data_IF_477178956827
#
_entry.id   IF_477178956827
#
_cell.length_a   1.000
_cell.length_b   1.000
_cell.length_c   1.000
_cell.angle_alpha   90.00
_cell.angle_beta   90.00
_cell.angle_gamma   90.00
#
_symmetry.space_group_name_H-M   'P 1'
#
loop_
_entity.id
_entity.type
_entity.pdbx_description
1 polymer ?
#
# COMPACT_ATOMS: atom_id res chain seq x y z
N UNK A 1 35.44 23.39 21.08
CA UNK A 1 35.46 22.97 19.26
C UNK A 1 35.19 21.18 19.68
N UNK A 2 34.82 21.27 18.87
CA UNK A 2 34.45 20.18 17.84
C UNK A 2 33.35 19.69 17.20
N UNK A 3 32.42 20.00 16.63
CA UNK A 3 31.66 19.29 15.54
C UNK A 3 30.83 18.12 15.44
N UNK A 4 29.61 18.05 15.62
CA UNK A 4 28.53 17.57 15.45
C UNK A 4 28.35 16.72 14.46
N UNK A 5 28.05 15.23 13.80
CA UNK A 5 27.51 14.49 12.71
C UNK A 5 26.43 14.53 12.65
N UNK A 6 25.47 15.38 11.93
CA UNK A 6 24.32 15.35 11.33
C UNK A 6 24.06 14.65 10.66
N UNK A 7 23.15 13.37 10.92
CA UNK A 7 23.08 11.74 10.10
C UNK A 7 21.39 12.48 9.44
N UNK A 8 21.77 12.82 8.17
CA UNK A 8 20.65 13.31 7.11
C UNK A 8 19.54 11.53 7.33
N UNK A 9 18.77 11.82 8.08
CA UNK A 9 17.73 11.13 7.85
C UNK A 9 16.32 11.18 7.06
N UNK A 10 16.81 12.07 5.87
CA UNK A 10 16.43 12.48 4.50
C UNK A 10 16.40 10.92 3.54
N UNK A 11 15.78 10.45 4.21
CA UNK A 11 16.18 8.84 3.95
C UNK A 11 14.64 8.18 3.22
N UNK A 12 14.19 8.32 1.75
CA UNK A 12 13.42 7.74 1.08
C UNK A 12 11.84 7.65 1.41
N UNK A 13 11.59 8.67 1.32
CA UNK A 13 9.96 9.17 1.89
C UNK A 13 9.36 10.33 0.29
N UNK A 14 10.44 10.44 -0.65
CA UNK A 14 10.48 11.06 -1.94
C UNK A 14 10.12 9.34 -3.09
N UNK A 15 10.62 8.28 -2.67
CA UNK A 15 10.80 7.18 -3.36
C UNK A 15 9.38 6.61 -3.58
N UNK A 16 8.26 7.05 -2.06
CA UNK A 16 7.59 6.36 -2.05
C UNK A 16 6.29 7.03 -2.23
N UNK A 17 6.32 8.18 -3.58
CA UNK A 17 6.08 8.52 -4.31
C UNK A 17 5.99 7.33 -5.69
N UNK A 18 5.99 6.15 -5.20
CA UNK A 18 6.08 4.77 -5.70
C UNK A 18 5.38 4.70 -7.10
N UNK A 19 5.49 5.41 -8.17
CA UNK A 19 4.84 5.30 -9.48
C UNK A 19 3.62 4.82 -9.85
N UNK A 20 2.91 5.48 -8.65
CA UNK A 20 1.17 5.46 -8.70
C UNK A 20 0.73 6.78 -9.62
N UNK A 21 1.49 7.72 -9.67
CA UNK A 21 1.00 9.03 -9.66
C UNK A 21 1.32 9.33 -11.22
N UNK A 22 1.72 8.50 -11.99
CA UNK A 22 2.05 8.44 -13.71
C UNK A 22 1.04 7.86 -14.52
N UNK A 23 0.43 6.95 -13.50
CA UNK A 23 -0.62 5.61 -14.74
C UNK A 23 -1.83 6.59 -14.00
N UNK A 24 -2.11 6.84 -12.40
CA UNK A 24 -3.45 7.13 -11.75
C UNK A 24 -4.15 8.22 -12.15
N UNK A 25 -3.20 9.06 -13.01
CA UNK A 25 -3.93 10.54 -12.80
C UNK A 25 -5.25 10.48 -13.60
N UNK A 26 -5.68 9.49 -14.66
CA UNK A 26 -6.85 8.87 -15.06
C UNK A 26 -7.70 8.40 -14.21
N UNK A 27 -7.33 8.60 -13.22
CA UNK A 27 -8.83 8.20 -12.03
C UNK A 27 -9.23 9.65 -11.07
N UNK A 28 -9.67 10.61 -11.51
CA UNK A 28 -10.17 11.60 -11.22
C UNK A 28 -10.51 11.40 -9.88
N UNK A 29 -10.18 12.30 -8.89
CA UNK A 29 -10.12 12.31 -7.46
C UNK A 29 -11.11 11.76 -6.75
N UNK A 30 -12.58 11.62 -7.53
CA UNK A 30 -13.62 11.07 -7.29
C UNK A 30 -14.16 9.72 -7.23
N UNK A 31 -13.19 8.67 -7.33
CA UNK A 31 -13.54 7.14 -7.38
C UNK A 31 -12.43 6.24 -6.58
N UNK A 32 -11.79 6.97 -5.61
CA UNK A 32 -10.90 6.16 -5.13
C UNK A 32 -11.73 5.61 -3.69
N UNK A 33 -12.85 6.02 -3.30
CA UNK A 33 -13.54 5.29 -2.22
C UNK A 33 -14.39 4.48 -2.95
N UNK A 34 -14.75 3.81 -3.93
CA UNK A 34 -15.18 3.05 -4.75
C UNK A 34 -14.13 1.96 -5.28
N UNK A 35 -12.86 2.05 -4.92
CA UNK A 35 -11.55 1.19 -5.12
C UNK A 35 -11.61 0.06 -3.82
N UNK A 36 -11.41 -1.30 -3.99
CA UNK A 36 -10.94 -1.86 -3.20
C UNK A 36 -9.47 -2.22 -3.32
N UNK A 37 -8.55 -1.63 -2.21
CA UNK A 37 -7.00 -2.52 -2.61
C UNK A 37 -6.73 -4.02 -1.57
N UNK A 38 -6.47 -4.55 -2.41
CA UNK A 38 -5.86 -5.85 -1.73
C UNK A 38 -4.11 -5.91 -1.61
N UNK A 39 -3.86 -6.07 -0.73
CA UNK A 39 -2.38 -6.21 -0.41
C UNK A 39 -1.88 -7.19 0.28
N UNK A 40 -0.77 -8.30 -0.94
CA UNK A 40 -0.23 -9.13 -0.40
C UNK A 40 1.06 -9.32 0.06
N UNK A 41 1.90 -9.29 1.35
CA UNK A 41 3.31 -9.07 1.99
C UNK A 41 3.19 -9.98 2.95
N UNK A 42 4.27 -11.05 2.98
CA UNK A 42 4.78 -11.77 4.27
C UNK A 42 4.73 -10.83 5.49
N UNK A 43 5.55 -9.66 4.98
CA UNK A 43 5.66 -8.76 6.57
C UNK A 43 4.91 -7.84 6.39
N UNK A 44 3.68 -7.94 5.95
CA UNK A 44 2.48 -6.81 6.02
C UNK A 44 2.23 -6.04 7.71
N UNK A 45 2.38 -6.75 8.44
CA UNK A 45 1.96 -6.46 9.85
C UNK A 45 3.45 -6.63 10.83
N UNK A 46 4.62 -6.70 10.44
CA UNK A 46 6.39 -6.96 11.10
C UNK A 46 6.71 -5.96 10.85
N UNK A 47 6.50 -4.98 9.88
CA UNK A 47 7.94 -3.67 9.34
C UNK A 47 6.65 -2.49 10.17
N UNK A 48 7.83 -1.45 10.30
CA UNK A 48 7.19 0.01 10.99
C UNK A 48 6.90 0.86 9.46
N UNK A 49 8.01 0.33 7.99
CA UNK A 49 7.04 0.96 6.74
C UNK A 49 5.74 0.52 6.06
N UNK A 50 5.75 -0.83 6.64
CA UNK A 50 4.92 -1.38 5.93
C UNK A 50 3.19 -0.70 6.94
N UNK A 51 3.16 -0.73 8.27
CA UNK A 51 2.30 0.19 9.00
C UNK A 51 2.43 1.90 8.85
N UNK A 52 3.37 1.95 8.26
CA UNK A 52 2.75 3.56 8.12
C UNK A 52 2.59 3.73 6.14
N UNK A 53 2.70 2.81 4.99
CA UNK A 53 2.07 2.74 4.38
C UNK A 53 0.66 2.55 4.60
N UNK A 54 0.46 1.53 4.96
CA UNK A 54 -0.98 1.20 5.04
C UNK A 54 -1.95 2.22 5.61
N UNK A 55 -1.56 2.69 6.82
CA UNK A 55 -1.95 4.05 7.19
C UNK A 55 -2.10 5.26 5.81
N UNK A 56 -1.37 5.43 5.39
CA UNK A 56 -1.10 6.52 4.30
C UNK A 56 -2.58 6.21 3.31
N UNK A 57 -2.26 4.57 2.84
CA UNK A 57 -3.53 4.39 1.73
C UNK A 57 -4.85 4.51 2.59
N UNK A 58 -5.36 4.03 4.12
CA UNK A 58 -5.95 4.58 4.75
C UNK A 58 -6.72 5.72 4.77
N UNK A 59 -5.91 6.79 4.33
CA UNK A 59 -6.57 8.16 4.89
C UNK A 59 -6.95 8.61 3.02
N UNK A 60 -6.71 7.74 1.68
CA UNK A 60 -6.66 8.06 0.54
C UNK A 60 -8.10 6.90 0.44
N UNK A 61 -8.28 5.93 0.45
CA UNK A 61 -8.93 4.45 0.31
C UNK A 61 -9.56 3.93 1.71
N UNK A 62 -11.23 3.84 0.94
CA UNK A 62 -12.37 3.50 2.30
C UNK A 62 -11.81 1.63 2.49
N UNK A 63 -11.72 1.07 1.12
CA UNK A 63 -11.63 -0.57 1.62
C UNK A 63 -9.94 -0.70 1.26
N UNK A 64 -9.31 -1.33 1.98
CA UNK A 64 -8.26 -1.95 2.34
C UNK A 64 -7.84 -3.29 3.09
N UNK A 65 -7.77 -3.97 2.13
CA UNK A 65 -7.54 -5.31 2.53
C UNK A 65 -5.85 -5.69 2.63
N UNK A 66 -5.60 -5.87 3.97
CA UNK A 66 -4.36 -6.31 3.61
C UNK A 66 -3.92 -8.07 4.55
N UNK A 67 -3.17 -8.64 3.44
CA UNK A 67 -3.04 -10.44 4.00
C UNK A 67 -1.53 -10.48 3.70
N UNK A 68 -1.17 -11.63 5.11
CA UNK A 68 0.10 -11.93 5.61
C UNK A 68 0.09 -13.47 4.75
N UNK A 69 -0.99 -14.37 3.88
CA UNK A 69 -0.98 -15.47 4.14
C UNK A 69 -1.96 -15.20 2.53
N UNK A 70 -0.91 -16.49 1.46
CA UNK A 70 -1.91 -16.46 0.26
C UNK A 70 -3.26 -17.37 0.38
N UNK A 71 -3.11 -18.22 1.04
CA UNK A 71 -4.71 -18.99 1.18
C UNK A 71 -5.94 -17.83 1.32
N UNK A 72 -5.32 -17.06 2.25
CA UNK A 72 -6.52 -16.25 3.05
C UNK A 72 -7.01 -15.26 1.70
N UNK A 73 -6.06 -14.56 1.19
CA UNK A 73 -6.16 -13.82 -0.24
C UNK A 73 -6.88 -14.36 -0.99
N UNK A 74 -6.39 -15.69 -1.12
CA UNK A 74 -7.39 -15.96 -2.85
C UNK A 74 -8.27 -16.55 -2.42
N UNK A 75 -8.86 -16.74 -1.24
CA UNK A 75 -10.47 -16.92 -0.37
C UNK A 75 -11.13 -15.70 -0.29
N UNK A 76 -10.60 -14.53 0.04
CA UNK A 76 -10.85 -13.31 -0.31
C UNK A 76 -11.26 -13.16 -1.74
N UNK A 77 -10.04 -12.53 -2.76
CA UNK A 77 -10.84 -12.77 -4.08
C UNK A 77 -11.66 -13.66 -4.68
N UNK A 78 -12.06 -14.59 -4.14
CA UNK A 78 -12.72 -15.39 -4.34
C UNK A 78 -14.36 -15.44 -3.95
N UNK A 79 -13.99 -14.85 -3.07
CA UNK A 79 -15.54 -14.10 -2.11
C UNK A 79 -16.31 -12.62 -2.77
N UNK A 80 -15.24 -11.86 -3.51
CA UNK A 80 -15.48 -10.80 -3.76
C UNK A 80 -15.99 -11.23 -5.33
N UNK A 81 -17.37 -10.30 -5.75
CA UNK A 81 -18.38 -10.04 -7.25
C UNK A 81 -17.13 -9.99 -8.31
N UNK A 82 -17.62 -10.06 -9.27
CA UNK A 82 -16.83 -9.84 -10.22
C UNK A 82 -16.96 -8.26 -10.82
N UNK A 83 -17.34 -7.43 -10.22
CA UNK A 83 -18.02 -5.77 -11.05
C UNK A 83 -16.73 -4.95 -9.72
N UNK A 84 -16.30 -5.66 -8.77
CA UNK A 84 -15.37 -4.84 -8.00
C UNK A 84 -14.12 -4.13 -8.65
N UNK A 85 -14.19 -3.07 -8.10
CA UNK A 85 -12.61 -2.10 -9.14
C UNK A 85 -11.61 -2.73 -8.28
N UNK A 86 -10.68 -3.60 -8.40
CA UNK A 86 -10.17 -3.96 -7.40
C UNK A 86 -8.42 -3.54 -7.51
N UNK A 87 -7.43 -3.15 -6.64
CA UNK A 87 -6.03 -2.91 -6.97
C UNK A 87 -5.32 -4.06 -6.14
N UNK A 88 -4.58 -4.73 -6.81
CA UNK A 88 -3.89 -6.01 -6.43
C UNK A 88 -2.36 -5.56 -6.19
N UNK A 89 -1.88 -5.32 -5.02
CA UNK A 89 -0.41 -4.70 -4.41
C UNK A 89 0.37 -6.24 -4.45
N UNK A 90 1.24 -6.70 -4.52
CA UNK A 90 1.83 -8.15 -4.07
C UNK A 90 3.11 -7.32 -3.75
N UNK A 91 3.91 -7.49 -2.49
CA UNK A 91 5.56 -6.79 -2.16
C UNK A 91 6.25 -8.55 -1.37
N UNK A 92 7.15 -7.71 -1.05
CA UNK A 92 7.66 -9.46 -0.91
C UNK A 92 8.16 -10.20 -0.98
N UNK A 93 8.94 -11.13 -0.20
CA UNK A 93 9.02 -12.76 -0.47
C UNK A 93 7.26 -13.14 -0.15
N UNK A 94 6.82 -13.63 -1.45
CA UNK A 94 5.96 -14.93 -0.95
C UNK A 94 5.80 -16.31 -0.53
#
# INVERSE_FOLDING_TARGET
MTETPTTDTNCSIRQLNFSLTEEFHLINDENLEEMSIIWLDSNIHKTDDCLEMMNALRSIINDLHAYDNIEKCINYINSIGTDEKIVFIVSGPL
#
